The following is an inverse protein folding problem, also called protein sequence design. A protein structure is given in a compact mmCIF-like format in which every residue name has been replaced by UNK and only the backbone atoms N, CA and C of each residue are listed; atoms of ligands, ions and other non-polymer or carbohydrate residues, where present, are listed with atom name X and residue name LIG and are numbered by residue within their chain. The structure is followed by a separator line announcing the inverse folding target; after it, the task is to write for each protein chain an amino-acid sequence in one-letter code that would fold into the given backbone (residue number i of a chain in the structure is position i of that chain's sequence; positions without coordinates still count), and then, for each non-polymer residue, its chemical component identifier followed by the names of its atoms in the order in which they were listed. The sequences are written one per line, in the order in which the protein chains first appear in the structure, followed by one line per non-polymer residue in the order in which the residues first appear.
data_IF_968550323987
#
_entry.id   IF_968550323987
#
_cell.length_a   1.000
_cell.length_b   1.000
_cell.length_c   1.000
_cell.angle_alpha   90.00
_cell.angle_beta   90.00
_cell.angle_gamma   90.00
#
_symmetry.space_group_name_H-M   'P 1'
#
loop_
_entity.id
_entity.type
_entity.pdbx_description
1 polymer ?
#
# COMPACT_ATOMS: atom_id res chain seq x y z
N UNK A 1 -5.38 -5.41 15.72
CA UNK A 1 -4.61 -5.42 14.65
C UNK A 1 -4.45 -6.66 13.75
N UNK A 2 -4.48 -6.84 12.31
CA UNK A 2 -4.76 -7.70 11.76
C UNK A 2 -4.48 -7.76 10.09
N UNK A 3 -4.72 -8.31 9.40
CA UNK A 3 -5.07 -8.05 7.66
C UNK A 3 -6.01 -8.88 7.48
N UNK A 4 -6.90 -8.35 6.30
CA UNK A 4 -7.96 -8.65 5.26
C UNK A 4 -6.78 -8.84 4.17
N UNK A 5 -8.01 -9.40 3.53
CA UNK A 5 -8.14 -9.44 1.69
C UNK A 5 -9.35 -9.54 1.30
N UNK A 6 -10.09 -8.71 1.00
CA UNK A 6 -10.93 -8.86 0.10
C UNK A 6 -10.83 -9.29 -1.50
N UNK A 7 -11.62 -9.88 -1.58
CA UNK A 7 -11.86 -11.32 -3.07
C UNK A 7 -13.17 -10.72 -3.97
N UNK A 8 -13.15 -10.11 -5.05
CA UNK A 8 -14.22 -10.32 -5.88
C UNK A 8 -14.52 -11.70 -6.26
N UNK A 9 -15.59 -12.04 -6.76
CA UNK A 9 -16.43 -12.82 -7.55
C UNK A 9 -16.46 -12.41 -8.74
N UNK A 10 -15.42 -12.74 -9.92
CA UNK A 10 -15.45 -12.03 -11.26
C UNK A 10 -16.99 -12.87 -12.27
N UNK A 11 -17.06 -14.27 -11.92
CA UNK A 11 -17.95 -14.57 -12.56
C UNK A 11 -19.17 -14.69 -11.86
N UNK A 12 -20.35 -15.75 -11.90
CA UNK A 12 -21.54 -16.03 -11.29
C UNK A 12 -21.01 -17.34 -10.71
N UNK A 13 -20.57 -18.13 -11.42
CA UNK A 13 -20.13 -19.59 -10.94
C UNK A 13 -18.98 -19.14 -9.78
N UNK A 14 -17.87 -18.55 -9.41
CA UNK A 14 -17.50 -17.81 -8.10
C UNK A 14 -18.32 -17.15 -7.01
N UNK A 15 -19.13 -16.54 -7.04
CA UNK A 15 -20.47 -15.89 -6.46
C UNK A 15 -21.12 -17.18 -5.65
N UNK A 16 -21.51 -18.18 -6.83
CA UNK A 16 -22.27 -19.48 -6.41
C UNK A 16 -21.63 -20.32 -5.23
N UNK A 17 -20.23 -20.06 -5.81
CA UNK A 17 -19.01 -20.71 -4.88
C UNK A 17 -19.20 -20.24 -3.67
N UNK A 18 -19.04 -18.94 -2.92
CA UNK A 18 -19.20 -18.34 -2.07
C UNK A 18 -20.21 -18.90 -1.10
N UNK A 19 -21.59 -18.47 -1.70
CA UNK A 19 -22.85 -19.04 -1.18
C UNK A 19 -22.97 -20.84 -0.68
N UNK A 20 -22.49 -21.64 -1.40
CA UNK A 20 -22.39 -23.00 -0.98
C UNK A 20 -21.41 -22.90 -0.10
N UNK A 21 -20.28 -22.77 0.14
CA UNK A 21 -19.06 -22.55 0.73
C UNK A 21 -19.52 -21.82 2.17
N UNK A 22 -20.48 -21.17 2.03
CA UNK A 22 -21.43 -19.73 3.22
C UNK A 22 -20.36 -18.69 3.83
N UNK A 23 -19.59 -18.63 3.06
CA UNK A 23 -18.89 -17.23 2.96
C UNK A 23 -19.29 -16.37 2.89
N UNK A 24 -18.82 -15.30 4.00
CA UNK A 24 -19.62 -14.24 4.81
C UNK A 24 -19.44 -12.73 3.25
N UNK A 25 -20.42 -12.60 2.18
CA UNK A 25 -20.54 -11.66 1.40
C UNK A 25 -21.06 -10.63 1.87
N UNK A 26 -20.66 -9.63 1.19
CA UNK A 26 -21.51 -8.15 0.72
C UNK A 26 -22.99 -8.79 0.44
N UNK A 27 -24.48 -7.78 0.41
CA UNK A 27 -25.26 -7.70 0.04
C UNK A 27 -25.37 -8.34 -1.38
N UNK A 28 -24.48 -8.09 -2.57
CA UNK A 28 -24.41 -8.14 -3.79
C UNK A 28 -24.00 -9.91 -3.79
N UNK A 29 -23.24 -10.85 -2.73
CA UNK A 29 -22.85 -11.97 -3.04
C UNK A 29 -21.76 -11.78 -3.85
N UNK A 30 -21.12 -10.42 -4.27
CA UNK A 30 -20.01 -10.46 -5.30
C UNK A 30 -18.46 -9.99 -4.25
N UNK A 31 -18.45 -10.06 -3.26
CA UNK A 31 -17.49 -9.46 -2.33
C UNK A 31 -17.41 -10.28 -1.09
N UNK A 32 -16.19 -11.07 -1.35
CA UNK A 32 -16.08 -11.72 0.58
C UNK A 32 -14.69 -11.08 0.98
N UNK A 33 -14.67 -10.89 2.63
CA UNK A 33 -13.67 -10.84 3.17
C UNK A 33 -12.35 -12.05 4.01
N UNK A 34 -11.79 -12.46 3.86
CA UNK A 34 -10.79 -13.09 4.91
C UNK A 34 -9.75 -12.29 5.54
N UNK A 35 -10.53 -12.60 7.00
CA UNK A 35 -9.44 -11.73 7.76
C UNK A 35 -8.60 -12.86 9.00
N UNK A 36 -7.40 -12.06 8.61
CA UNK A 36 -6.49 -12.74 10.20
C UNK A 36 -5.87 -12.01 10.92
N UNK A 37 -6.32 -12.38 11.95
CA UNK A 37 -6.48 -12.00 12.88
C UNK A 37 -4.70 -10.95 13.52
N UNK A 38 -3.63 -11.48 13.11
CA UNK A 38 -2.57 -11.66 13.48
C UNK A 38 -1.64 -11.60 12.11
N UNK A 39 -0.57 -10.78 12.04
CA UNK A 39 0.14 -10.63 11.34
C UNK A 39 1.97 -10.69 12.29
N UNK A 40 2.26 -11.76 12.43
CA UNK A 40 3.21 -11.60 13.12
C UNK A 40 4.56 -11.65 12.45
N UNK A 41 4.94 -10.95 11.76
CA UNK A 41 6.72 -11.46 10.96
C UNK A 41 7.65 -12.28 11.74
N UNK A 42 8.09 -12.51 11.28
CA UNK A 42 9.09 -14.36 11.61
C UNK A 42 8.43 -15.48 11.67
N UNK A 43 7.49 -15.40 11.98
CA UNK A 43 6.57 -16.80 12.33
C UNK A 43 5.93 -17.30 10.80
N UNK A 44 5.79 -16.86 9.99
CA UNK A 44 5.17 -16.44 8.42
C UNK A 44 6.22 -16.23 7.49
N UNK A 45 7.93 -15.59 7.87
CA UNK A 45 8.41 -15.48 6.69
C UNK A 45 8.92 -16.75 6.24
N UNK A 46 8.91 -17.73 7.51
CA UNK A 46 9.83 -19.11 7.16
C UNK A 46 9.14 -19.76 5.74
N UNK A 47 7.56 -19.82 5.78
CA UNK A 47 7.16 -19.82 4.42
C UNK A 47 7.78 -19.90 2.84
N UNK A 48 8.68 -17.94 3.41
CA UNK A 48 8.89 -17.74 2.24
C UNK A 48 10.47 -18.48 1.72
N UNK A 49 10.89 -18.27 2.88
CA UNK A 49 12.29 -18.83 3.14
C UNK A 49 12.69 -20.54 2.64
N UNK A 50 11.38 -21.23 3.01
CA UNK A 50 11.53 -22.54 2.61
C UNK A 50 11.10 -23.10 1.30
N UNK A 51 9.72 -22.14 0.41
CA UNK A 51 9.67 -22.28 -0.32
C UNK A 51 11.19 -21.78 -1.38
N UNK A 52 11.86 -20.72 -1.64
CA UNK A 52 12.77 -20.34 -2.18
C UNK A 52 14.09 -21.50 -1.67
N UNK A 53 14.03 -22.12 -0.48
CA UNK A 53 15.65 -22.98 -0.36
C UNK A 53 15.11 -24.63 -0.72
N UNK A 54 13.74 -24.85 -0.88
CA UNK A 54 13.37 -26.11 -1.35
C UNK A 54 12.88 -26.50 -2.43
N UNK A 55 12.11 -25.56 -2.41
CA UNK A 55 11.50 -25.63 -3.86
C UNK A 55 11.47 -24.65 -5.15
N UNK A 56 12.18 -24.31 -4.89
CA UNK A 56 13.20 -22.85 -5.90
C UNK A 56 12.17 -22.43 -6.35
N UNK A 57 11.06 -22.01 -5.45
CA UNK A 57 10.24 -21.06 -6.49
C UNK A 57 9.71 -19.96 -5.60
N UNK A 58 8.91 -19.00 -5.93
CA UNK A 58 8.86 -17.34 -4.85
C UNK A 58 7.37 -18.02 -4.96
N UNK A 59 7.01 -17.95 -3.37
CA UNK A 59 5.39 -17.52 -3.26
C UNK A 59 4.27 -16.53 -3.51
N UNK A 60 4.91 -16.20 -4.57
CA UNK A 60 4.16 -15.52 -5.12
C UNK A 60 4.66 -14.25 -5.87
N UNK A 61 3.91 -13.77 -6.88
CA UNK A 61 4.87 -12.66 -7.75
C UNK A 61 4.03 -11.29 -8.14
N UNK A 62 4.11 -9.96 -7.83
CA UNK A 62 2.90 -8.97 -8.49
C UNK A 62 2.92 -9.26 -9.57
N UNK A 63 1.84 -9.12 -10.30
CA UNK A 63 1.60 -9.01 -11.68
C UNK A 63 1.27 -7.41 -12.18
N UNK A 64 0.78 -6.70 -11.31
CA UNK A 64 -0.15 -5.59 -11.37
C UNK A 64 0.31 -4.51 -10.34
N UNK A 65 0.07 -3.12 -10.34
CA UNK A 65 -0.02 -2.41 -9.45
C UNK A 65 -1.17 -1.38 -9.16
N UNK A 66 -2.30 -2.33 -8.96
CA UNK A 66 -3.74 -1.63 -8.17
C UNK A 66 -4.08 -0.47 -7.43
N UNK A 67 -3.49 -0.74 -6.05
CA UNK A 67 -3.52 -0.23 -5.32
C UNK A 67 -1.71 0.87 -5.04
N UNK A 68 -2.08 1.79 -3.91
CA UNK A 68 -0.79 2.27 -3.41
C UNK A 68 -0.57 3.13 -2.25
N UNK A 69 -0.22 3.13 -1.31
CA UNK A 69 0.23 4.16 0.20
C UNK A 69 0.82 5.04 -0.08
N UNK A 70 -0.40 6.43 -0.42
CA UNK A 70 0.19 7.62 -0.15
C UNK A 70 0.03 8.35 1.52
N UNK A 71 1.46 9.19 1.91
CA UNK A 71 1.46 9.46 2.91
C UNK A 71 0.70 10.70 3.31
N UNK A 72 0.01 10.84 4.07
CA UNK A 72 -1.23 11.67 5.00
C UNK A 72 -1.28 12.09 6.11
N UNK A 73 -1.39 13.54 6.22
CA UNK A 73 -1.04 14.49 7.05
C UNK A 73 -1.72 14.15 8.56
N UNK A 74 -1.37 13.60 9.67
CA UNK A 74 -1.95 13.43 11.07
C UNK A 74 -2.24 14.89 11.72
N UNK A 75 -1.87 15.53 11.26
CA UNK A 75 -1.79 16.81 11.89
C UNK A 75 -1.51 17.85 11.04
N UNK A 76 -1.60 19.48 11.47
CA UNK A 76 -1.14 20.28 10.73
C UNK A 76 0.50 20.49 10.46
N UNK A 77 1.18 20.39 9.21
CA UNK A 77 2.32 20.38 9.16
C UNK A 77 3.14 21.84 8.77
N UNK A 78 4.16 21.96 8.76
CA UNK A 78 4.93 23.12 8.40
C UNK A 78 5.84 22.88 7.58
N UNK A 79 6.12 23.77 6.75
CA UNK A 79 7.59 23.71 5.94
C UNK A 79 8.78 23.86 7.03
N UNK A 80 9.89 23.05 6.50
CA UNK A 80 10.89 22.59 7.44
C UNK A 80 10.93 21.64 8.25
N UNK A 81 9.69 21.16 8.42
CA UNK A 81 9.41 19.82 9.52
C UNK A 81 10.10 18.55 8.70
N UNK A 82 10.43 17.45 9.36
CA UNK A 82 11.07 16.21 8.59
C UNK A 82 10.01 15.86 9.01
N UNK A 83 9.51 14.90 8.42
CA UNK A 83 8.71 13.18 8.24
C UNK A 83 9.21 12.21 8.85
N UNK A 84 8.43 11.54 9.69
CA UNK A 84 9.25 10.61 10.54
C UNK A 84 8.32 8.94 9.95
N UNK A 85 7.59 9.27 8.63
CA UNK A 85 7.38 8.41 8.50
C UNK A 85 6.52 7.25 8.41
N UNK A 86 6.48 5.61 8.54
CA UNK A 86 5.60 5.03 9.01
C UNK A 86 5.50 4.99 10.73
N UNK A 87 4.75 4.30 11.03
CA UNK A 87 4.46 4.55 13.03
C UNK A 87 4.95 5.68 13.41
N UNK A 88 5.24 6.93 12.80
CA UNK A 88 5.42 8.12 13.41
C UNK A 88 4.15 8.71 13.84
N UNK A 89 5.23 10.53 14.12
CA UNK A 89 3.71 11.36 14.57
C UNK A 89 3.20 12.27 13.37
N UNK A 90 3.89 11.95 12.14
CA UNK A 90 3.85 13.39 11.39
C UNK A 90 2.81 12.92 9.81
N UNK A 91 2.85 11.41 9.59
CA UNK A 91 2.13 10.71 8.65
C UNK A 91 1.43 9.81 8.99
N UNK A 92 0.96 9.31 8.36
CA UNK A 92 -0.08 7.68 8.24
C UNK A 92 -0.46 7.51 6.56
N UNK A 93 -0.39 5.93 5.99
CA UNK A 93 -0.45 5.74 5.08
C UNK A 93 -1.96 5.44 4.76
N UNK A 94 -2.47 6.25 3.47
CA UNK A 94 -3.87 6.35 3.44
C UNK A 94 -4.17 5.29 1.78
N UNK A 95 -4.59 3.96 1.65
CA UNK A 95 -4.78 3.45 0.57
C UNK A 95 -5.26 4.05 -0.41
N UNK A 96 -4.99 4.46 -1.84
CA UNK A 96 -5.43 4.54 -2.51
C UNK A 96 -5.49 3.78 -4.13
N UNK A 97 -6.41 4.20 -4.95
CA UNK A 97 -5.79 3.23 -6.34
C UNK A 97 -4.66 3.93 -7.36
N UNK A 98 -3.98 2.95 -7.62
CA UNK A 98 -2.33 3.50 -8.01
C UNK A 98 -2.86 4.45 -9.01
N UNK A 99 -3.66 4.42 -9.92
CA UNK A 99 -4.12 5.64 -11.07
C UNK A 99 -4.33 6.92 -10.21
N UNK A 100 -5.31 7.03 -9.03
CA UNK A 100 -5.33 8.04 -8.16
C UNK A 100 -4.07 8.86 -7.88
N UNK A 101 -2.81 7.78 -6.92
CA UNK A 101 -1.63 7.93 -6.38
C UNK A 101 -0.79 8.75 -7.74
N UNK A 102 -0.60 8.44 -8.65
CA UNK A 102 -0.11 8.91 -9.95
C UNK A 102 -0.27 9.58 -10.33
N UNK A 103 -1.70 10.36 -10.75
CA UNK A 103 -2.24 11.46 -11.35
C UNK A 103 -2.20 12.14 -10.28
N UNK A 104 -1.93 12.48 -9.15
CA UNK A 104 -1.92 13.62 -8.00
C UNK A 104 -0.50 13.56 -7.61
N UNK A 105 0.26 12.40 -7.99
CA UNK A 105 2.14 12.85 -7.79
C UNK A 105 2.08 12.25 -6.15
N UNK A 106 1.51 11.30 -6.01
CA UNK A 106 1.45 11.45 -4.27
C UNK A 106 2.53 10.41 -4.21
N UNK A 107 3.05 11.09 -2.60
CA UNK A 107 4.04 10.57 -1.66
C UNK A 107 4.02 9.30 -1.05
N UNK A 108 4.75 8.04 -1.84
CA UNK A 108 4.40 6.62 -1.11
C UNK A 108 4.70 6.89 0.34
N UNK A 109 4.39 6.36 1.28
CA UNK A 109 4.39 6.42 2.75
C UNK A 109 5.96 5.98 3.23
N UNK A 110 6.10 4.63 1.99
CA UNK A 110 7.75 4.19 2.46
C UNK A 110 9.12 4.72 1.95
N UNK A 111 8.25 6.35 1.19
CA UNK A 111 9.46 7.39 1.51
C UNK A 111 9.13 8.57 1.54
N UNK A 112 8.75 8.79 2.14
CA UNK A 112 8.13 9.88 3.76
C UNK A 112 8.96 9.64 5.26
N UNK A 113 10.24 9.47 5.25
CA UNK A 113 11.04 9.39 6.21
C UNK A 113 11.82 10.11 6.02
N UNK A 114 12.35 10.77 7.09
CA UNK A 114 13.92 11.92 6.79
C UNK A 114 13.76 12.64 5.84
N UNK A 115 12.54 13.04 5.35
CA UNK A 115 11.95 13.61 4.39
C UNK A 115 11.77 14.95 4.75
N UNK A 116 12.41 16.50 4.16
CA UNK A 116 12.19 17.64 4.93
C UNK A 116 10.46 18.10 4.00
N UNK A 117 9.61 18.19 4.57
CA UNK A 117 8.54 19.23 3.78
C UNK A 117 8.84 20.82 3.48
N UNK A 118 8.57 20.93 2.44
CA UNK A 118 8.94 22.36 1.49
C UNK A 118 7.68 23.37 1.61
N UNK A 119 6.26 22.80 1.63
CA UNK A 119 5.01 23.53 1.34
C UNK A 119 4.49 22.85 2.98
N UNK A 120 3.31 23.61 3.35
CA UNK A 120 2.46 23.79 4.44
C UNK A 120 1.56 22.61 4.15
N UNK A 121 0.97 21.50 4.86
CA UNK A 121 -0.13 20.32 4.48
C UNK A 121 -0.91 20.38 5.47
N UNK A 122 -2.16 20.68 5.11
CA UNK A 122 -3.22 20.09 6.57
C UNK A 122 -3.71 19.14 6.93
N UNK A 123 -4.16 18.70 7.83
CA UNK A 123 -4.34 17.36 8.71
C UNK A 123 -5.61 16.67 7.64
N UNK A 124 -5.38 15.47 7.68
CA UNK A 124 -6.18 14.81 6.49
C UNK A 124 -5.86 14.98 5.26
N UNK A 125 -4.93 15.93 4.85
CA UNK A 125 -4.04 15.68 3.56
C UNK A 125 -3.08 15.41 2.79
N UNK A 126 -3.50 14.38 1.77
CA UNK A 126 -2.44 13.27 1.46
C UNK A 126 -0.87 13.94 0.35
N UNK A 127 0.06 13.41 1.02
CA UNK A 127 1.65 14.44 0.00
C UNK A 127 1.60 14.13 -0.56
N UNK A 128 2.05 15.27 -1.39
CA UNK A 128 2.31 15.01 -2.69
C UNK A 128 3.89 15.27 -3.21
N UNK A 129 4.75 14.69 -4.05
CA UNK A 129 6.17 14.88 -4.49
C UNK A 129 6.72 16.32 -4.46
N UNK A 130 6.06 17.31 -4.69
CA UNK A 130 5.61 18.85 -4.47
C UNK A 130 6.32 19.48 -3.18
N UNK A 131 5.25 18.28 -2.07
CA UNK A 131 5.94 19.44 -0.90
C UNK A 131 6.82 19.03 -0.21
N UNK A 132 7.77 17.62 -0.54
CA UNK A 132 8.53 17.44 -0.11
C UNK A 132 10.38 17.69 -0.75
N UNK A 133 10.91 17.82 0.11
CA UNK A 133 12.40 18.04 -0.95
C UNK A 133 13.16 16.49 -1.15
N UNK A 134 12.78 16.28 -1.88
CA UNK A 134 13.34 14.82 -1.83
C UNK A 134 14.28 14.58 -2.48
N UNK A 135 15.64 13.65 -2.61
CA UNK A 135 16.88 13.14 -2.86
C UNK A 135 16.57 12.24 -4.14
N UNK A 136 16.37 12.98 -5.17
CA UNK A 136 16.20 12.16 -6.89
C UNK A 136 17.32 10.86 -6.49
N UNK A 137 18.45 11.37 -6.60
CA UNK A 137 19.49 10.53 -6.48
C UNK A 137 19.38 8.94 -5.78
N UNK A 138 18.69 8.84 -5.49
CA UNK A 138 18.07 7.41 -4.32
C UNK A 138 17.93 6.55 -5.37
N UNK A 139 17.95 5.23 -5.09
CA UNK A 139 17.54 4.39 -6.04
C UNK A 139 16.43 4.32 -5.67
N UNK A 140 15.28 4.17 -4.80
CA UNK A 140 14.44 3.47 -4.12
C UNK A 140 13.71 4.69 -4.55
N UNK A 141 13.80 6.04 -5.07
CA UNK A 141 13.36 7.08 -5.79
C UNK A 141 13.21 6.56 -7.21
N UNK A 142 14.56 6.22 -7.89
CA UNK A 142 14.46 5.79 -9.32
C UNK A 142 13.79 4.97 -9.51
N UNK A 143 13.42 3.69 -8.91
CA UNK A 143 12.55 2.34 -9.14
C UNK A 143 11.36 2.69 -8.77
N UNK A 144 10.56 3.94 -7.89
CA UNK A 144 9.46 4.73 -7.74
C UNK A 144 9.47 5.25 -9.46
N UNK A 145 9.81 6.12 -9.75
CA UNK A 145 9.89 6.61 -11.16
C UNK A 145 9.45 5.92 -12.46
N UNK A 146 10.21 4.50 -12.21
CA UNK A 146 10.28 3.77 -13.11
C UNK A 146 8.92 3.28 -13.29
N UNK A 147 8.60 2.85 -12.41
CA UNK A 147 6.83 1.85 -11.77
C UNK A 147 5.99 3.25 -12.52
N UNK A 148 5.57 4.37 -12.05
CA UNK A 148 5.13 5.34 -12.27
C UNK A 148 4.97 5.64 -13.65
N UNK A 149 5.88 5.39 -14.21
CA UNK A 149 6.23 6.05 -15.77
C UNK A 149 5.77 4.68 -16.84
N UNK A 150 5.64 3.21 -16.24
CA UNK A 150 4.98 1.99 -16.47
C UNK A 150 3.17 2.14 -16.66
N UNK A 151 2.78 2.65 -15.57
CA UNK A 151 1.52 2.65 -15.55
C UNK A 151 0.61 4.07 -15.43
N UNK A 152 1.48 4.69 -16.48
CA UNK A 152 0.83 6.45 -17.01
C UNK A 152 0.13 6.09 -18.61
#
# INVERSE_FOLDING_TARGET
MGVWVTVEAETDYSKNCFEEYNAHTDPSGRYFTLYKRWHLIGLEVGMSVASVALRKEATGVAHCWNADVVATAKRDLKPGEILDGEGGYTVWGKLLPASKSVAMGGLPLGLAHDIKLIRPVKKGQSLCWDDVAVDTSTHAYKIRQELEAKFK
#
